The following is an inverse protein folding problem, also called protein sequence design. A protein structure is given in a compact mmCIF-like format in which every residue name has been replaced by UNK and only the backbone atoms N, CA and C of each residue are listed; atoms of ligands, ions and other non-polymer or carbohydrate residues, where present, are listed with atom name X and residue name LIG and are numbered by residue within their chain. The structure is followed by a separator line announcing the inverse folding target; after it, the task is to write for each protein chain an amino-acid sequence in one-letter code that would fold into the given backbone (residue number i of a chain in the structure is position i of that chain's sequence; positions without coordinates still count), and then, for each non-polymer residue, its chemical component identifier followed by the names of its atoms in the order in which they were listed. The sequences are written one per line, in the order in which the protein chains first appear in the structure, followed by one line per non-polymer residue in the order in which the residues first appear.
data_IF_584864117084
#
_entry.id   IF_584864117084
#
_cell.length_a   1.000
_cell.length_b   1.000
_cell.length_c   1.000
_cell.angle_alpha   90.00
_cell.angle_beta   90.00
_cell.angle_gamma   90.00
#
_symmetry.space_group_name_H-M   'P 1'
#
loop_
_entity.id
_entity.type
_entity.pdbx_description
1 polymer ?
#
# COMPACT_ATOMS: atom_id res chain seq x y z
N UNK A 1 19.13 0.56 -1.92
CA UNK A 1 17.41 0.34 -1.60
C UNK A 1 16.77 -0.08 -2.61
N UNK A 2 16.14 -0.84 -2.95
CA UNK A 2 15.29 -0.79 -4.64
C UNK A 2 13.86 -0.68 -4.37
N UNK A 3 13.43 0.60 -4.77
CA UNK A 3 12.12 0.79 -4.77
C UNK A 3 11.31 0.41 -5.86
N UNK A 4 10.03 -0.37 -5.52
CA UNK A 4 9.10 -0.40 -6.14
C UNK A 4 7.46 0.40 -5.60
N UNK A 5 6.59 0.57 -6.33
CA UNK A 5 5.48 1.27 -5.84
C UNK A 5 4.05 1.21 -6.91
N UNK A 6 2.77 1.47 -6.29
CA UNK A 6 1.83 1.28 -6.59
C UNK A 6 0.78 2.08 -6.86
N UNK A 7 0.00 3.05 -7.63
CA UNK A 7 -1.26 3.92 -7.41
C UNK A 7 -2.01 3.78 -6.08
N UNK A 8 -2.30 4.23 -4.87
CA UNK A 8 -2.95 4.28 -4.03
C UNK A 8 -4.42 4.15 -4.53
N UNK A 9 -4.78 4.19 -5.92
CA UNK A 9 -6.42 4.15 -5.65
C UNK A 9 -6.56 2.26 -6.44
N UNK A 10 -5.21 1.49 -6.32
CA UNK A 10 -5.24 0.20 -6.76
C UNK A 10 -5.84 -0.83 -5.39
N UNK A 11 -6.93 -1.52 -5.71
CA UNK A 11 -7.25 -2.75 -5.39
C UNK A 11 -6.18 -3.44 -4.20
N UNK A 12 -6.98 -4.04 -3.21
CA UNK A 12 -5.62 -4.78 -2.25
C UNK A 12 -5.05 -5.69 -2.88
N UNK A 13 -5.64 -6.64 -4.11
CA UNK A 13 -5.16 -7.70 -4.32
C UNK A 13 -4.32 -7.39 -6.17
N UNK A 14 -4.48 -6.43 -6.03
CA UNK A 14 -3.30 -6.18 -7.53
C UNK A 14 -1.86 -5.40 -6.27
N UNK A 15 -2.25 -4.92 -5.17
CA UNK A 15 -0.93 -3.97 -4.18
C UNK A 15 -0.14 -5.88 -3.92
N UNK A 16 -1.04 -6.66 -3.43
CA UNK A 16 -0.52 -8.01 -3.15
C UNK A 16 0.19 -9.23 -4.00
N UNK A 17 0.11 -9.19 -5.32
CA UNK A 17 0.43 -9.57 -6.72
C UNK A 17 1.64 -8.91 -6.63
N UNK A 18 1.84 -7.88 -6.69
CA UNK A 18 3.19 -6.84 -7.14
C UNK A 18 4.15 -7.17 -5.52
N UNK A 19 3.39 -7.02 -4.63
CA UNK A 19 4.43 -6.63 -3.19
C UNK A 19 4.75 -8.14 -2.49
N UNK A 20 3.86 -8.95 -2.83
CA UNK A 20 4.08 -10.70 -2.36
C UNK A 20 5.12 -11.17 -3.21
N UNK A 21 5.32 -10.78 -4.27
CA UNK A 21 6.69 -11.34 -5.34
C UNK A 21 7.96 -10.84 -5.03
N UNK A 22 8.05 -9.42 -3.86
CA UNK A 22 9.20 -8.67 -4.16
C UNK A 22 9.48 -8.86 -2.12
N UNK A 23 8.31 -8.89 -1.50
CA UNK A 23 8.66 -8.73 -0.29
C UNK A 23 9.35 -7.72 0.53
N UNK A 24 8.46 -6.47 0.23
CA UNK A 24 9.74 -5.35 0.82
C UNK A 24 9.26 -5.75 2.57
N UNK A 25 10.25 -4.93 3.20
CA UNK A 25 10.36 -4.48 4.73
C UNK A 25 10.05 -3.29 4.99
N UNK A 26 9.93 -2.14 4.14
CA UNK A 26 9.19 -0.73 4.40
C UNK A 26 8.33 -0.36 3.36
N UNK A 27 6.98 -0.03 4.02
CA UNK A 27 5.66 0.58 3.26
C UNK A 27 5.87 1.81 3.46
N UNK A 28 5.84 2.64 2.11
CA UNK A 28 5.85 4.52 2.39
C UNK A 28 4.26 4.29 2.05
N UNK A 29 3.45 5.33 1.98
CA UNK A 29 1.79 5.07 2.36
C UNK A 29 0.86 6.91 2.70
N UNK A 30 0.56 7.53 1.95
CA UNK A 30 -0.75 8.51 2.53
C UNK A 30 -1.55 7.81 3.30
N UNK A 31 -2.01 8.76 4.46
CA UNK A 31 -3.21 8.29 5.01
C UNK A 31 -4.47 8.98 3.96
N UNK A 32 -4.25 9.40 3.63
CA UNK A 32 -5.53 9.96 2.60
C UNK A 32 -5.12 10.19 0.90
N UNK A 33 -6.05 10.77 -0.27
CA UNK A 33 -5.48 11.16 -1.31
C UNK A 33 -6.68 11.61 -1.92
N UNK A 34 -6.44 13.41 -2.59
CA UNK A 34 -8.07 13.49 -3.16
C UNK A 34 -7.66 13.80 -4.46
N UNK A 35 -9.25 12.98 -4.92
CA UNK A 35 -9.17 12.84 -6.54
C UNK A 35 -10.50 13.11 -6.65
N UNK A 36 -10.77 14.06 -7.84
CA UNK A 36 -11.84 14.49 -8.71
C UNK A 36 -12.81 14.96 -7.47
N UNK A 37 -12.82 15.88 -6.70
CA UNK A 37 -13.47 16.51 -5.73
C UNK A 37 -13.75 15.64 -4.35
N UNK A 38 -12.99 14.48 -4.41
CA UNK A 38 -13.47 13.78 -3.31
C UNK A 38 -12.10 13.33 -2.67
N UNK A 39 -12.45 13.06 -1.22
CA UNK A 39 -11.56 12.79 -0.09
C UNK A 39 -11.63 11.19 -0.59
N UNK A 40 -10.40 10.15 -0.23
CA UNK A 40 -10.62 8.86 -0.11
C UNK A 40 -9.24 8.63 1.03
N UNK A 41 -10.15 7.46 1.57
CA UNK A 41 -9.31 7.43 3.08
C UNK A 41 -8.31 6.23 2.34
N UNK A 42 -6.99 6.09 2.75
CA UNK A 42 -6.17 5.41 2.28
C UNK A 42 -6.12 3.90 3.43
N UNK A 43 -6.00 4.81 5.13
CA UNK A 43 -5.67 3.67 5.99
C UNK A 43 -6.43 2.59 6.56
N UNK A 44 -7.64 2.25 5.84
CA UNK A 44 -8.22 1.32 6.00
C UNK A 44 -7.91 -0.03 5.17
N UNK A 45 -7.62 0.60 3.60
CA UNK A 45 -6.77 -0.51 2.83
C UNK A 45 -5.51 -0.70 3.25
N UNK A 46 -4.45 0.38 3.47
CA UNK A 46 -3.26 0.21 4.11
C UNK A 46 -3.60 -1.12 5.11
N UNK A 47 -4.43 -0.99 6.39
CA UNK A 47 -4.38 -1.70 6.85
C UNK A 47 -4.83 -3.46 6.61
N UNK A 48 -5.45 -3.36 5.51
CA UNK A 48 -5.98 -4.74 5.19
C UNK A 48 -4.85 -5.59 4.26
N UNK A 49 -3.86 -4.47 3.55
CA UNK A 49 -2.71 -4.77 2.65
C UNK A 49 -1.60 -5.27 3.66
N UNK A 50 -1.36 -5.00 5.17
CA UNK A 50 -0.69 -4.83 5.77
C UNK A 50 -1.12 -6.65 6.91
N UNK A 51 -1.75 -6.91 6.69
CA UNK A 51 -2.34 -8.39 6.65
C UNK A 51 -2.03 -9.70 6.41
N UNK A 52 -1.72 -9.46 5.04
CA UNK A 52 -1.48 -10.10 4.06
C UNK A 52 -0.05 -10.06 3.24
N UNK A 53 0.78 -8.54 3.93
CA UNK A 53 2.23 -9.11 4.12
C UNK A 53 2.98 -8.80 5.07
N UNK A 54 3.04 -10.10 5.74
CA UNK A 54 3.73 -10.41 6.90
C UNK A 54 5.47 -9.46 7.40
N UNK A 55 6.30 -9.46 5.51
CA UNK A 55 7.58 -8.89 5.50
C UNK A 55 7.75 -7.49 5.85
N UNK A 56 6.84 -6.95 6.16
CA UNK A 56 6.40 -5.17 6.29
C UNK A 56 6.47 -5.38 7.59
N UNK A 57 8.14 -4.79 8.03
CA UNK A 57 8.38 -4.28 9.18
C UNK A 57 8.06 -2.60 9.81
N UNK A 58 8.28 -2.04 9.24
CA UNK A 58 8.08 -0.63 9.03
C UNK A 58 7.01 0.45 8.17
N UNK A 59 6.29 1.15 8.34
CA UNK A 59 4.90 1.65 7.37
C UNK A 59 5.60 3.45 7.87
N UNK A 60 5.65 4.27 6.74
CA UNK A 60 5.95 5.63 7.21
C UNK A 60 5.04 6.48 6.37
#
# INVERSE_FOLDING_TARGET
AIWSSCSPDFGIKGILDRFGQTEPKVLFTADSYFYNGKTFDSLERVAGILKELPSIQKVV
#
